data_IF_706683548727
#
_entry.id   IF_706683548727
#
_cell.length_a   1.000
_cell.length_b   1.000
_cell.length_c   1.000
_cell.angle_alpha   90.00
_cell.angle_beta   90.00
_cell.angle_gamma   90.00
#
_symmetry.space_group_name_H-M   'P 1'
#
loop_
_entity.id
_entity.type
_entity.pdbx_description
1 polymer ?
#
# COMPACT_ATOMS: atom_id res chain seq x y z
N UNK A 1 -26.90 24.65 -3.32
CA UNK A 1 -26.40 24.89 -4.77
C UNK A 1 -26.94 26.37 -5.67
N UNK A 2 -26.86 27.35 -4.98
CA UNK A 2 -27.32 28.70 -5.61
C UNK A 2 -25.87 29.03 -6.54
N UNK A 3 -25.05 28.78 -6.22
CA UNK A 3 -23.95 29.08 -7.07
C UNK A 3 -23.84 28.05 -8.35
N UNK A 4 -24.40 27.01 -8.57
CA UNK A 4 -24.13 26.12 -9.35
C UNK A 4 -23.97 26.59 -11.01
N UNK A 5 -24.03 27.44 -11.31
CA UNK A 5 -24.16 28.24 -13.11
C UNK A 5 -23.34 27.64 -13.61
N UNK A 6 -22.37 27.69 -13.93
CA UNK A 6 -21.80 26.32 -14.67
C UNK A 6 -22.17 25.20 -15.16
N UNK A 7 -22.87 24.44 -13.83
CA UNK A 7 -22.97 22.92 -14.04
C UNK A 7 -24.25 23.34 -14.78
N UNK A 8 -25.12 24.16 -14.26
CA UNK A 8 -26.52 24.46 -15.16
C UNK A 8 -26.69 24.54 -16.67
N UNK A 9 -25.89 25.26 -16.78
CA UNK A 9 -25.20 25.89 -17.94
C UNK A 9 -24.60 24.62 -19.37
N UNK A 10 -23.46 23.61 -18.77
CA UNK A 10 -23.10 22.70 -18.96
C UNK A 10 -24.27 21.40 -19.42
N UNK A 11 -25.00 21.19 -18.28
CA UNK A 11 -26.33 20.48 -18.28
C UNK A 11 -27.11 20.66 -19.27
N UNK A 12 -27.70 21.68 -19.68
CA UNK A 12 -28.62 22.23 -20.56
C UNK A 12 -28.06 22.63 -22.06
N UNK A 13 -26.85 22.77 -21.70
CA UNK A 13 -26.05 22.30 -23.33
C UNK A 13 -25.97 20.94 -23.27
N UNK A 14 -26.11 20.06 -22.90
CA UNK A 14 -25.87 18.77 -23.31
C UNK A 14 -27.18 18.37 -23.63
N UNK A 15 -28.05 18.55 -23.31
CA UNK A 15 -29.76 19.07 -23.21
C UNK A 15 -29.84 19.83 -25.01
N UNK A 16 -29.03 20.83 -24.86
CA UNK A 16 -29.13 21.12 -26.45
C UNK A 16 -28.82 20.08 -27.86
N UNK A 17 -27.96 19.41 -27.11
CA UNK A 17 -26.97 18.70 -28.11
C UNK A 17 -27.95 17.16 -28.50
N UNK A 18 -29.00 16.98 -27.10
CA UNK A 18 -29.70 15.89 -27.51
C UNK A 18 -28.63 14.69 -27.11
N UNK A 19 -27.68 15.15 -25.94
CA UNK A 19 -27.20 14.07 -25.12
C UNK A 19 -27.92 13.27 -23.86
N UNK A 20 -28.64 14.08 -23.70
CA UNK A 20 -29.85 13.53 -23.17
C UNK A 20 -30.96 14.26 -23.31
N UNK A 21 -32.16 14.12 -23.26
CA UNK A 21 -33.34 14.55 -23.16
C UNK A 21 -34.05 14.84 -22.24
N UNK A 22 -34.12 14.47 -20.81
CA UNK A 22 -34.63 14.40 -19.74
C UNK A 22 -34.33 15.49 -19.21
N UNK A 23 -34.89 16.24 -18.15
CA UNK A 23 -34.72 17.15 -17.55
C UNK A 23 -33.72 16.76 -16.49
N UNK A 24 -32.65 17.91 -16.82
CA UNK A 24 -31.27 17.85 -16.37
C UNK A 24 -31.24 18.05 -14.25
N UNK A 25 -32.02 18.43 -14.28
CA UNK A 25 -32.19 19.45 -13.15
C UNK A 25 -31.97 18.32 -11.37
N UNK A 26 -32.88 17.57 -11.72
CA UNK A 26 -32.72 16.29 -10.86
C UNK A 26 -31.30 15.58 -10.83
N UNK A 27 -30.97 15.44 -11.60
CA UNK A 27 -29.59 15.04 -11.73
C UNK A 27 -28.45 15.93 -11.32
N UNK A 28 -28.15 16.91 -11.53
CA UNK A 28 -27.88 18.32 -10.74
C UNK A 28 -27.79 17.97 -9.18
N UNK A 29 -29.14 17.85 -8.99
CA UNK A 29 -29.61 18.20 -7.54
C UNK A 29 -28.54 17.06 -6.40
N UNK A 30 -28.59 15.86 -6.78
CA UNK A 30 -28.15 14.36 -6.73
C UNK A 30 -26.68 14.83 -6.61
N UNK A 31 -26.07 15.37 -7.77
CA UNK A 31 -24.66 15.54 -7.73
C UNK A 31 -23.97 16.60 -6.98
N UNK A 32 -25.21 17.45 -6.83
CA UNK A 32 -24.50 19.15 -5.84
C UNK A 32 -24.95 18.07 -4.38
N UNK A 33 -25.75 17.58 -3.96
CA UNK A 33 -25.86 16.88 -2.66
C UNK A 33 -24.55 16.07 -2.59
N UNK A 34 -24.29 15.19 -3.68
CA UNK A 34 -23.03 14.17 -3.54
C UNK A 34 -21.74 14.91 -3.78
N UNK A 35 -21.40 16.27 -3.77
CA UNK A 35 -20.20 17.17 -3.73
C UNK A 35 -20.39 17.80 -2.79
N UNK A 36 -21.37 18.13 -1.75
CA UNK A 36 -21.59 18.55 -0.31
C UNK A 36 -20.89 17.67 0.46
N UNK A 37 -21.02 16.25 0.53
CA UNK A 37 -20.60 15.10 1.83
C UNK A 37 -18.87 16.01 1.95
N UNK A 38 -19.55 15.97 3.29
CA UNK A 38 -18.65 16.87 4.36
C UNK A 38 -17.48 15.23 4.92
N UNK A 39 -16.61 15.55 4.82
CA UNK A 39 -15.54 14.13 4.70
C UNK A 39 -13.87 14.92 5.32
N UNK A 40 -13.44 14.10 6.25
CA UNK A 40 -11.91 13.79 6.77
C UNK A 40 -11.18 13.20 5.54
N UNK A 41 -9.55 14.03 5.83
CA UNK A 41 -8.52 12.74 5.04
C UNK A 41 -8.52 11.37 5.10
N UNK A 42 -9.20 10.92 6.56
CA UNK A 42 -8.99 9.64 6.94
C UNK A 42 -10.04 8.86 6.36
N UNK A 43 -11.52 9.75 6.06
CA UNK A 43 -12.45 8.83 5.51
C UNK A 43 -12.25 8.89 4.04
N UNK A 44 -11.88 9.58 3.57
CA UNK A 44 -10.64 9.40 1.96
C UNK A 44 -10.12 8.72 1.69
N UNK A 45 -9.05 8.52 2.71
CA UNK A 45 -7.95 7.91 2.44
C UNK A 45 -8.84 5.65 2.47
N UNK A 46 -9.82 5.79 3.72
CA UNK A 46 -10.65 4.44 3.57
C UNK A 46 -11.52 4.67 2.38
N UNK A 47 -11.58 5.46 1.34
CA UNK A 47 -12.18 5.57 0.35
C UNK A 47 -11.51 4.90 -0.90
N UNK A 48 -10.34 5.28 -0.73
CA UNK A 48 -9.09 4.92 -1.86
C UNK A 48 -8.49 3.53 -1.39
N UNK A 49 -8.53 3.40 -0.04
CA UNK A 49 -7.91 1.88 0.09
C UNK A 49 -9.05 1.17 -0.16
N UNK A 50 -10.16 1.39 -0.24
CA UNK A 50 -11.47 0.16 -0.50
C UNK A 50 -11.07 0.08 -2.41
N UNK A 51 -10.80 0.64 -3.52
CA UNK A 51 -10.59 0.96 -4.25
C UNK A 51 -9.21 0.41 -4.41
N UNK A 52 -8.08 0.22 -3.41
CA UNK A 52 -7.03 -0.20 -3.57
C UNK A 52 -6.81 -1.70 -3.63
N UNK A 53 -8.23 -2.33 -2.21
CA UNK A 53 -8.61 -3.36 -2.38
C UNK A 53 -9.47 -4.12 -3.24
N UNK A 54 -9.68 -3.84 -4.73
CA UNK A 54 -10.44 -4.35 -5.19
C UNK A 54 -12.24 -4.13 -4.92
N UNK A 55 -12.52 -2.92 -4.22
CA UNK A 55 -13.63 -2.39 -4.08
C UNK A 55 -14.30 -2.81 -2.32
N UNK A 56 -13.34 -3.57 -1.57
CA UNK A 56 -13.76 -4.59 -0.64
C UNK A 56 -12.84 -3.63 0.85
N UNK A 57 -14.13 -2.85 1.44
CA UNK A 57 -13.33 -2.02 2.53
C UNK A 57 -12.36 -2.88 3.55
N UNK A 58 -10.85 -2.41 4.10
CA UNK A 58 -10.54 -3.28 4.27
C UNK A 58 -10.67 -3.02 5.74
N UNK A 59 -11.26 -2.42 6.83
CA UNK A 59 -11.30 -2.37 7.95
C UNK A 59 -12.84 -3.11 8.20
N UNK A 60 -14.13 -3.33 7.26
CA UNK A 60 -15.11 -3.65 7.77
C UNK A 60 -15.42 -5.55 7.01
N UNK A 61 -14.38 -5.62 6.04
CA UNK A 61 -14.62 -6.67 5.43
C UNK A 61 -15.65 -7.05 4.14
N UNK A 62 -16.35 -5.73 3.86
CA UNK A 62 -17.76 -5.20 3.18
C UNK A 62 -17.07 -5.01 1.87
N UNK A 63 -17.81 -5.11 0.86
CA UNK A 63 -17.74 -4.95 -0.29
C UNK A 63 -19.00 -3.65 -0.64
N UNK A 64 -17.94 -2.63 -0.63
CA UNK A 64 -18.68 -1.51 -1.34
C UNK A 64 -18.65 -1.07 -2.32
N UNK A 65 -17.83 -1.87 -3.97
CA UNK A 65 -17.49 -1.49 -4.97
C UNK A 65 -17.72 -2.67 -5.61
N UNK A 66 -18.22 -3.29 -6.82
CA UNK A 66 -18.21 -4.39 -7.28
C UNK A 66 -16.67 -4.24 -8.38
N UNK A 67 -16.04 -5.78 -8.49
CA UNK A 67 -14.70 -5.71 -8.63
C UNK A 67 -14.38 -4.98 -9.93
N UNK A 68 -15.49 -5.36 -11.24
CA UNK A 68 -15.24 -5.17 -12.07
C UNK A 68 -15.56 -3.34 -12.65
N UNK A 69 -16.21 -2.80 -11.77
CA UNK A 69 -16.08 -1.20 -11.77
C UNK A 69 -15.21 -0.67 -11.23
N UNK A 70 -13.88 -1.43 -10.25
CA UNK A 70 -13.18 -0.78 -9.87
C UNK A 70 -11.57 -0.33 -11.27
N UNK A 71 -11.60 -1.35 -11.97
CA UNK A 71 -10.92 -1.11 -13.21
C UNK A 71 -11.41 0.10 -13.87
N UNK A 72 -12.59 0.18 -14.36
CA UNK A 72 -13.06 1.49 -14.86
C UNK A 72 -13.01 2.82 -14.04
N UNK A 73 -13.22 3.32 -12.42
CA UNK A 73 -13.13 3.97 -11.88
C UNK A 73 -11.77 4.33 -11.99
N UNK A 74 -10.72 3.38 -11.61
CA UNK A 74 -9.08 3.59 -11.76
C UNK A 74 -8.58 3.84 -13.26
N UNK A 75 -9.58 3.43 -13.98
CA UNK A 75 -9.24 3.79 -15.58
C UNK A 75 -9.51 5.65 -15.97
N UNK A 76 -10.66 5.77 -15.35
CA UNK A 76 -11.31 7.36 -15.38
C UNK A 76 -10.26 8.26 -14.69
N UNK A 77 -10.10 8.08 -13.22
CA UNK A 77 -8.78 8.27 -12.57
C UNK A 77 -7.65 8.85 -13.11
N UNK A 78 -6.80 7.66 -13.84
CA UNK A 78 -5.74 7.91 -14.69
C UNK A 78 -5.87 8.70 -15.55
N UNK A 79 -7.06 9.08 -16.75
CA UNK A 79 -6.84 9.59 -17.38
C UNK A 79 -7.55 11.01 -17.47
N UNK A 80 -8.59 11.43 -16.54
CA UNK A 80 -9.09 12.10 -16.33
C UNK A 80 -9.14 13.37 -15.17
N UNK A 81 -8.43 12.28 -13.73
CA UNK A 81 -9.04 12.87 -12.54
C UNK A 81 -8.18 14.10 -12.03
N UNK A 82 -7.15 14.84 -12.90
CA UNK A 82 -6.00 15.37 -12.27
C UNK A 82 -6.23 16.77 -13.05
N UNK A 83 -7.35 16.67 -13.89
CA UNK A 83 -7.87 17.64 -14.99
C UNK A 83 -6.72 17.80 -16.61
N UNK A 84 -6.56 18.81 -16.56
CA UNK A 84 -5.41 18.96 -17.63
C UNK A 84 -4.12 18.55 -17.28
N UNK A 85 -4.28 18.28 -16.10
CA UNK A 85 -2.28 18.17 -15.53
C UNK A 85 -2.52 16.30 -15.58
N UNK A 86 -3.58 15.46 -15.79
CA UNK A 86 -3.51 14.61 -15.67
C UNK A 86 -2.53 13.42 -16.49
N UNK A 87 -2.08 14.06 -17.27
CA UNK A 87 -1.15 13.46 -18.23
C UNK A 87 0.41 13.48 -17.38
N UNK A 88 0.90 14.50 -17.07
CA UNK A 88 1.76 15.06 -16.15
C UNK A 88 1.70 14.45 -14.57
N UNK A 89 0.18 14.33 -14.57
CA UNK A 89 0.35 13.90 -13.12
C UNK A 89 1.11 11.73 -13.48
N UNK A 90 0.15 11.66 -14.48
CA UNK A 90 0.55 10.08 -14.96
C UNK A 90 1.76 10.00 -14.88
N UNK A 91 2.72 10.78 -15.70
CA UNK A 91 4.30 11.01 -15.95
C UNK A 91 5.13 11.08 -14.51
N UNK A 92 4.40 12.08 -13.52
CA UNK A 92 5.69 12.29 -12.01
C UNK A 92 5.26 11.34 -11.08
N UNK A 93 3.78 10.55 -10.77
CA UNK A 93 3.45 10.73 -10.05
C UNK A 93 2.89 9.30 -10.20
N UNK A 94 1.94 8.56 -11.08
CA UNK A 94 2.25 7.33 -11.70
C UNK A 94 1.30 6.34 -11.22
N UNK A 95 -0.12 7.18 -10.26
CA UNK A 95 -0.92 6.35 -9.57
C UNK A 95 -2.21 6.98 -10.13
N UNK A 96 -3.07 6.35 -10.96
CA UNK A 96 -4.40 7.07 -10.53
C UNK A 96 -5.22 7.86 -9.32
N UNK A 97 -5.62 8.66 -9.88
CA UNK A 97 -6.17 10.29 -9.07
C UNK A 97 -7.02 10.81 -9.06
N UNK A 98 -7.60 11.46 -8.03
CA UNK A 98 -8.61 12.09 -8.07
C UNK A 98 -8.36 13.43 -7.50
N UNK A 99 -8.44 14.71 -7.83
CA UNK A 99 -8.27 16.00 -7.85
C UNK A 99 -9.99 16.44 -7.03
N UNK A 100 -9.82 17.36 -6.00
CA UNK A 100 -11.03 18.24 -6.27
C UNK A 100 -10.61 19.77 -5.59
N UNK A 101 -11.19 20.63 -6.42
CA UNK A 101 -11.62 22.13 -5.97
C UNK A 101 -10.87 22.39 -4.59
N UNK A 102 -11.94 21.43 -3.37
CA UNK A 102 -11.58 21.72 -2.09
C UNK A 102 -10.04 21.57 -2.06
N UNK A 103 -9.18 21.33 -2.39
CA UNK A 103 -7.95 21.22 -2.02
C UNK A 103 -7.52 19.20 -1.48
N UNK A 104 -8.70 18.72 -1.84
CA UNK A 104 -8.30 17.53 -1.81
C UNK A 104 -7.70 16.21 -2.68
N UNK A 105 -6.72 15.42 -2.45
CA UNK A 105 -6.20 14.94 -3.41
C UNK A 105 -6.51 12.92 -3.20
N UNK A 106 -7.15 12.18 -3.72
CA UNK A 106 -6.96 10.63 -3.46
C UNK A 106 -6.39 10.22 -5.09
N UNK A 107 -5.28 9.81 -4.22
CA UNK A 107 -4.39 8.26 -5.02
C UNK A 107 -4.26 7.12 -4.81
N UNK A 108 -4.38 6.07 -5.79
CA UNK A 108 -4.63 5.15 -5.35
C UNK A 108 -3.75 3.62 -5.99
N UNK A 109 -2.99 3.34 -5.79
CA UNK A 109 -2.06 2.49 -6.42
C UNK A 109 -2.71 0.49 -5.83
N UNK A 110 -3.08 0.38 -7.18
CA UNK A 110 -4.08 -0.53 -7.45
C UNK A 110 -2.92 -2.18 -6.49
N UNK A 111 -3.92 -2.69 -5.91
CA UNK A 111 -3.71 -4.07 -4.69
C UNK A 111 -2.43 -3.33 -3.64
N UNK A 112 -2.43 -2.07 -3.42
CA UNK A 112 -1.28 -1.90 -2.29
C UNK A 112 -1.68 -0.53 -1.62
N UNK A 113 -2.07 0.34 -1.69
CA UNK A 113 -2.39 1.34 -0.68
C UNK A 113 -3.08 2.21 -1.87
N UNK A 114 -3.79 3.41 -0.65
CA UNK A 114 -3.89 4.71 -1.32
C UNK A 114 -3.64 5.96 -0.29
N UNK A 115 -3.38 7.07 -1.09
CA UNK A 115 -2.93 8.06 0.05
C UNK A 115 -3.93 9.36 -0.37
N UNK A 116 -4.58 9.88 0.66
CA UNK A 116 -5.39 10.90 0.59
C UNK A 116 -4.95 12.03 1.18
N UNK A 117 -4.51 13.29 0.36
CA UNK A 117 -3.96 14.48 1.38
C UNK A 117 -5.47 15.48 1.21
N UNK A 118 -4.71 16.75 1.67
CA UNK A 118 -5.92 17.54 1.91
C UNK A 118 -4.89 18.85 2.06
N UNK A 119 -4.51 20.22 1.36
CA UNK A 119 -4.28 21.36 1.04
C UNK A 119 -4.77 22.36 0.27
N UNK A 120 -5.44 23.64 0.97
CA UNK A 120 -6.77 24.48 -0.08
C UNK A 120 -5.93 25.04 -0.48
N UNK A 121 -4.69 25.30 -0.85
CA UNK A 121 -3.74 25.99 -1.84
C UNK A 121 -4.30 25.29 -3.32
N UNK A 122 -4.48 25.75 -4.38
CA UNK A 122 -4.73 25.11 -5.57
C UNK A 122 -3.67 26.24 -6.27
N UNK A 123 -3.21 25.24 -7.26
CA UNK A 123 -2.62 25.85 -8.90
C UNK A 123 -3.10 26.41 -9.72
N UNK A 124 -2.96 26.84 -10.92
CA UNK A 124 -3.59 27.31 -11.95
C UNK A 124 -4.48 26.33 -12.53
N UNK A 125 -4.53 25.29 -12.61
CA UNK A 125 -5.19 24.07 -13.05
C UNK A 125 -6.30 23.76 -11.96
N UNK A 126 -6.52 23.73 -10.83
CA UNK A 126 -7.65 23.93 -9.81
C UNK A 126 -7.12 22.54 -8.56
N UNK A 127 -5.76 22.07 -8.99
CA UNK A 127 -5.30 20.96 -8.09
C UNK A 127 -4.50 21.66 -7.20
N UNK A 128 -4.80 20.86 -5.90
CA UNK A 128 -3.83 21.19 -4.67
C UNK A 128 -2.17 21.44 -5.03
N UNK A 129 -1.62 22.40 -4.55
CA UNK A 129 -0.37 22.99 -5.26
C UNK A 129 0.95 21.75 -4.09
N UNK A 130 0.65 21.70 -2.99
CA UNK A 130 1.13 20.72 -1.68
C UNK A 130 0.40 19.79 -2.06
N UNK A 131 -0.21 19.26 -2.56
CA UNK A 131 -1.00 17.96 -2.22
C UNK A 131 -0.01 17.10 -3.68
N UNK A 132 0.10 17.67 -4.58
CA UNK A 132 0.75 17.59 -5.77
C UNK A 132 2.15 17.10 -5.39
N UNK A 133 3.17 18.28 -4.41
CA UNK A 133 4.04 17.90 -4.31
C UNK A 133 4.91 16.93 -3.26
N UNK A 134 3.46 16.32 -2.09
CA UNK A 134 3.24 15.28 -1.71
C UNK A 134 3.45 14.28 -2.29
N UNK A 135 2.45 14.07 -3.27
CA UNK A 135 1.89 12.75 -3.89
C UNK A 135 3.23 12.02 -5.21
N UNK A 136 3.93 13.22 -5.43
CA UNK A 136 5.06 13.21 -5.68
C UNK A 136 6.24 12.29 -5.12
N UNK A 137 6.56 13.26 -3.94
CA UNK A 137 7.50 13.13 -3.13
C UNK A 137 7.52 11.25 -2.73
N UNK A 138 6.58 10.81 -1.80
CA UNK A 138 5.90 9.29 -1.78
C UNK A 138 6.71 8.45 -3.09
N UNK A 139 5.74 9.25 -4.12
CA UNK A 139 5.82 8.09 -5.60
C UNK A 139 7.15 8.20 -5.55
N UNK A 140 8.32 9.17 -5.64
CA UNK A 140 9.73 8.71 -5.76
C UNK A 140 10.28 7.95 -4.98
N UNK A 141 9.97 8.59 -3.18
CA UNK A 141 10.89 7.82 -2.47
C UNK A 141 10.40 6.20 -2.11
N UNK A 142 9.34 5.98 -2.57
CA UNK A 142 8.25 4.76 -1.92
C UNK A 142 8.24 3.99 -3.88
N UNK A 143 8.55 4.25 -4.20
CA UNK A 143 8.66 3.86 -5.50
C UNK A 143 6.92 2.99 -6.19
N UNK A 144 5.76 3.98 -5.72
CA UNK A 144 4.74 3.62 -5.92
C UNK A 144 4.26 4.27 -7.53
N UNK A 145 5.17 4.03 -8.12
CA UNK A 145 4.90 4.38 -10.06
C UNK A 145 4.19 2.80 -10.32
N UNK A 146 2.82 3.15 -10.39
CA UNK A 146 1.66 1.91 -11.23
C UNK A 146 2.79 0.97 -12.39
N UNK A 147 3.35 1.85 -13.13
CA UNK A 147 4.31 1.05 -14.20
C UNK A 147 5.83 0.48 -13.50
N UNK A 148 6.11 0.68 -11.94
CA UNK A 148 6.93 0.03 -11.33
C UNK A 148 6.68 -0.98 -10.47
N UNK A 149 5.09 -0.96 -10.47
CA UNK A 149 4.54 -2.29 -9.29
C UNK A 149 5.03 -3.46 -10.71
N UNK A 150 5.16 -4.49 -9.75
CA UNK A 150 5.75 -5.66 -10.24
C UNK A 150 4.23 -6.59 -10.19
N UNK A 151 3.76 -7.01 -11.14
CA UNK A 151 2.87 -7.72 -11.21
C UNK A 151 2.10 -8.35 -9.68
N UNK A 152 1.30 -7.95 -9.20
CA UNK A 152 0.36 -8.51 -7.78
C UNK A 152 0.76 -9.86 -7.54
N UNK A 153 1.88 -10.56 -6.92
CA UNK A 153 1.97 -11.89 -6.57
C UNK A 153 0.70 -12.09 -5.66
N UNK A 154 -0.20 -13.39 -6.09
CA UNK A 154 -0.81 -14.19 -5.08
C UNK A 154 0.19 -14.17 -3.73
N UNK A 155 -0.60 -13.99 -2.25
CA UNK A 155 0.10 -13.59 -1.07
C UNK A 155 1.41 -13.47 -1.02
N UNK A 156 1.99 -12.24 -0.66
CA UNK A 156 3.53 -12.30 -0.64
C UNK A 156 4.22 -13.02 0.90
N UNK A 157 3.34 -13.35 1.90
CA UNK A 157 3.56 -14.68 2.49
C UNK A 157 2.74 -15.89 2.31
N UNK A 158 3.48 -16.63 1.50
CA UNK A 158 3.50 -18.22 1.16
C UNK A 158 2.65 -18.93 2.21
N UNK A 159 3.80 -18.87 3.42
CA UNK A 159 3.26 -19.90 4.50
C UNK A 159 3.83 -19.00 6.10
N UNK A 160 3.03 -19.05 6.69
CA UNK A 160 3.48 -18.55 8.32
C UNK A 160 2.74 -20.09 9.18
N UNK A 161 4.36 -20.35 9.39
CA UNK A 161 4.11 -21.64 10.45
C UNK A 161 4.73 -21.72 11.51
N UNK A 162 4.40 -22.60 12.77
CA UNK A 162 5.35 -21.97 14.14
C UNK A 162 6.26 -23.57 13.90
N UNK A 163 7.61 -23.37 14.82
CA UNK A 163 8.35 -24.38 14.88
C UNK A 163 8.26 -25.21 15.59
N UNK A 164 6.78 -25.50 16.17
CA UNK A 164 6.13 -26.44 16.56
C UNK A 164 5.17 -27.44 15.59
N UNK A 165 5.12 -26.58 14.76
CA UNK A 165 4.34 -27.87 13.62
C UNK A 165 5.22 -27.75 12.43
N UNK A 166 6.87 -27.57 11.86
CA UNK A 166 7.60 -28.11 11.43
C UNK A 166 9.02 -28.62 12.39
N UNK A 167 9.13 -30.10 11.84
CA UNK A 167 10.42 -30.36 12.49
C UNK A 167 11.39 -30.72 11.05
N UNK A 168 12.76 -29.89 11.33
CA UNK A 168 13.50 -30.51 10.30
C UNK A 168 13.98 -32.05 10.20
N UNK A 169 14.07 -32.44 9.20
CA UNK A 169 14.82 -33.78 8.98
C UNK A 169 16.16 -34.08 9.73
N UNK A 170 16.54 -33.16 10.39
CA UNK A 170 17.66 -33.44 11.22
C UNK A 170 17.86 -34.45 12.68
N UNK A 171 18.64 -35.13 12.77
CA UNK A 171 18.75 -35.86 14.45
C UNK A 171 18.94 -34.90 14.96
N UNK A 172 18.32 -34.80 16.45
CA UNK A 172 18.85 -33.98 17.26
C UNK A 172 19.17 -34.51 18.56
N UNK A 173 19.63 -34.70 19.50
CA UNK A 173 19.70 -34.66 21.13
C UNK A 173 18.14 -34.79 21.60
N UNK A 174 18.00 -35.63 22.85
CA UNK A 174 16.52 -35.05 23.27
C UNK A 174 16.64 -33.78 23.87
N UNK A 175 16.99 -33.22 24.20
CA UNK A 175 17.41 -32.29 25.02
C UNK A 175 17.15 -30.95 24.21
N UNK A 176 17.41 -30.82 23.04
CA UNK A 176 16.92 -29.99 21.64
C UNK A 176 15.88 -30.12 21.45
N UNK A 177 15.10 -31.55 21.58
CA UNK A 177 14.17 -31.79 20.62
C UNK A 177 12.75 -31.18 21.77
N UNK A 178 13.28 -31.49 23.20
CA UNK A 178 12.51 -31.12 24.43
C UNK A 178 12.05 -29.55 24.14
N UNK A 179 13.19 -28.70 24.05
CA UNK A 179 13.32 -27.16 24.39
C UNK A 179 12.13 -27.07 22.94
N UNK A 180 12.27 -27.54 21.58
CA UNK A 180 11.15 -27.26 20.19
C UNK A 180 10.25 -27.36 20.41
N UNK A 181 9.91 -28.64 21.38
CA UNK A 181 8.58 -29.20 21.77
C UNK A 181 7.97 -27.74 22.60
N UNK A 182 8.83 -27.79 23.82
CA UNK A 182 8.46 -26.69 24.83
C UNK A 182 8.09 -25.34 24.25
N UNK A 183 9.12 -24.64 23.16
CA UNK A 183 9.03 -23.13 22.91
C UNK A 183 8.70 -23.17 21.61
N UNK A 184 8.70 -24.27 20.25
CA UNK A 184 8.35 -24.13 18.74
C UNK A 184 7.45 -23.43 18.51
N UNK A 185 6.43 -23.30 19.48
CA UNK A 185 5.28 -22.25 19.11
C UNK A 185 5.14 -21.01 19.33
N UNK A 186 6.43 -20.42 19.70
CA UNK A 186 7.03 -19.13 19.75
C UNK A 186 8.11 -18.82 18.51
N UNK A 187 8.58 -19.71 17.76
CA UNK A 187 9.34 -19.62 16.59
C UNK A 187 8.51 -19.63 15.94
N UNK A 188 8.23 -18.13 14.75
CA UNK A 188 7.33 -18.25 13.12
C UNK A 188 8.43 -18.13 12.11
N UNK A 189 8.20 -19.00 11.44
CA UNK A 189 8.95 -18.71 10.14
C UNK A 189 7.83 -18.30 8.80
N UNK A 190 8.19 -17.53 8.28
CA UNK A 190 7.40 -16.67 7.32
C UNK A 190 8.29 -16.86 5.68
N UNK A 191 7.40 -17.63 4.97
CA UNK A 191 7.70 -17.92 3.82
C UNK A 191 7.27 -16.67 2.69
N UNK A 192 7.90 -16.12 2.41
CA UNK A 192 8.11 -15.16 1.16
C UNK A 192 8.03 -15.38 0.25
N UNK A 193 7.45 -14.67 -0.69
CA UNK A 193 7.73 -15.15 -2.28
C UNK A 193 7.04 -13.84 -3.40
N UNK A 194 7.89 -13.93 -5.05
CA UNK A 194 7.24 -12.90 -5.44
C UNK A 194 8.14 -11.84 -5.50
N UNK A 195 7.74 -11.11 -6.58
CA UNK A 195 8.29 -9.58 -5.98
C UNK A 195 7.90 -8.65 -4.83
N UNK A 196 8.95 -8.45 -3.85
CA UNK A 196 8.60 -7.76 -2.63
C UNK A 196 9.21 -6.21 -2.52
N UNK A 197 8.13 -5.41 -2.75
CA UNK A 197 8.27 -3.89 -3.31
C UNK A 197 7.29 -3.47 -1.80
N UNK A 198 7.27 -2.06 -1.97
CA UNK A 198 6.55 -1.26 -0.70
C UNK A 198 5.86 -2.08 0.05
N UNK A 199 4.58 -2.30 -1.00
CA UNK A 199 3.23 -2.62 -0.26
C UNK A 199 3.40 -4.68 0.38
N UNK A 200 3.80 -5.35 -0.63
CA UNK A 200 4.12 -6.35 -0.22
C UNK A 200 4.94 -6.30 1.17
N UNK A 201 6.06 -5.79 1.07
CA UNK A 201 7.05 -5.59 2.45
C UNK A 201 6.39 -5.28 3.75
N UNK A 202 5.77 -3.87 3.55
CA UNK A 202 4.44 -3.06 4.42
C UNK A 202 3.58 -5.00 5.15
N UNK A 203 3.19 -5.58 4.18
CA UNK A 203 2.13 -6.34 5.08
C UNK A 203 2.82 -7.62 5.78
N UNK A 204 4.03 -8.05 5.17
CA UNK A 204 4.76 -8.96 5.54
C UNK A 204 5.29 -8.17 7.38
N UNK A 205 5.63 -7.01 7.43
CA UNK A 205 6.15 -6.14 8.23
C UNK A 205 5.03 -6.23 9.63
N UNK A 206 4.13 -5.60 8.90
CA UNK A 206 2.73 -5.92 9.82
C UNK A 206 2.06 -6.89 10.97
N UNK A 207 2.42 -8.11 9.61
CA UNK A 207 2.46 -9.41 10.00
C UNK A 207 3.83 -9.71 11.44
N UNK A 208 5.07 -9.43 11.23
CA UNK A 208 5.83 -9.52 11.83
C UNK A 208 5.93 -8.59 13.46
N UNK A 209 5.10 -7.64 13.36
CA UNK A 209 4.99 -6.69 14.05
C UNK A 209 3.41 -7.14 15.39
N UNK A 210 2.53 -7.94 14.48
CA UNK A 210 1.45 -8.23 15.43
C UNK A 210 1.90 -9.33 15.92
N UNK A 211 2.69 -10.16 15.62
CA UNK A 211 2.93 -11.65 16.38
C UNK A 211 3.98 -10.94 17.55
N UNK A 212 4.73 -9.90 17.36
CA UNK A 212 6.22 -9.40 18.02
C UNK A 212 5.66 -10.00 19.88
N UNK A 213 4.34 -9.87 20.54
CA UNK A 213 4.13 -9.94 21.96
C UNK A 213 4.56 -11.82 22.18
N UNK A 214 4.47 -12.42 21.44
CA UNK A 214 4.42 -13.72 21.72
C UNK A 214 5.85 -14.50 20.81
N UNK A 215 5.92 -14.09 20.39
CA UNK A 215 7.62 -14.60 19.53
C UNK A 215 8.77 -14.46 20.23
N UNK A 216 9.60 -15.73 20.45
CA UNK A 216 10.64 -15.18 20.73
C UNK A 216 11.66 -15.08 19.24
N UNK A 217 11.26 -15.76 18.43
CA UNK A 217 12.13 -15.50 17.23
C UNK A 217 11.37 -15.99 16.02
N UNK A 218 11.51 -14.73 14.40
CA UNK A 218 11.22 -15.00 13.61
C UNK A 218 12.28 -15.73 12.85
N UNK A 219 12.05 -16.72 11.35
CA UNK A 219 12.83 -17.25 10.40
C UNK A 219 12.23 -16.32 9.30
N UNK A 220 12.69 -16.10 8.40
CA UNK A 220 12.56 -15.33 7.36
C UNK A 220 12.60 -16.04 5.91
N UNK A 221 12.23 -16.41 5.40
CA UNK A 221 12.59 -17.55 4.36
C UNK A 221 12.77 -16.50 2.32
N UNK A 222 13.62 -15.91 2.15
CA UNK A 222 13.41 -15.24 0.90
C UNK A 222 14.19 -15.89 0.09
N UNK A 223 13.75 -17.45 -0.20
CA UNK A 223 14.32 -18.25 -1.31
C UNK A 223 13.45 -18.03 -2.26
N UNK A 224 12.25 -17.60 -2.25
CA UNK A 224 11.10 -17.53 -3.66
C UNK A 224 11.12 -15.96 -3.97
N UNK A 225 11.96 -15.09 -3.23
CA UNK A 225 11.97 -13.42 -3.95
C UNK A 225 12.75 -13.41 -4.62
N UNK A 226 12.25 -13.05 -5.98
CA UNK A 226 13.38 -12.76 -7.35
C UNK A 226 13.99 -11.21 -7.13
N UNK A 227 13.09 -10.25 -7.02
CA UNK A 227 13.28 -9.12 -6.51
C UNK A 227 12.69 -8.65 -5.16
N UNK A 228 14.11 -7.50 -4.45
CA UNK A 228 13.80 -6.96 -3.58
C UNK A 228 14.55 -5.67 -3.65
N UNK A 229 13.34 -4.34 -3.67
CA UNK A 229 13.90 -3.44 -3.83
C UNK A 229 14.77 -2.26 -2.98
N UNK A 230 15.23 -1.56 -2.89
CA UNK A 230 16.09 -0.56 -1.74
C UNK A 230 15.28 -0.26 -0.64
N UNK A 231 14.10 0.48 -1.27
CA UNK A 231 12.89 0.67 0.09
C UNK A 231 12.35 -0.45 0.78
N UNK A 232 12.36 -1.58 -0.12
CA UNK A 232 11.76 -2.35 1.22
C UNK A 232 12.98 -3.28 1.70
N UNK A 233 13.92 -3.12 1.27
CA UNK A 233 15.15 -3.83 2.28
C UNK A 233 15.27 -2.55 3.34
N UNK A 234 15.13 -1.83 3.21
CA UNK A 234 15.14 -0.38 4.48
C UNK A 234 14.00 -0.91 5.50
N UNK A 235 13.21 -0.71 5.00
CA UNK A 235 11.78 -0.95 5.50
C UNK A 235 12.08 -2.48 6.21
N UNK A 236 12.48 -3.55 6.37
CA UNK A 236 13.01 -4.70 6.88
C UNK A 236 14.10 -4.69 8.05
N UNK A 237 15.20 -3.56 7.34
CA UNK A 237 15.78 -3.61 8.64
C UNK A 237 15.80 -2.92 9.69
N UNK A 238 14.55 -1.73 9.29
CA UNK A 238 14.11 -1.25 10.39
C UNK A 238 12.91 -1.43 11.48
N UNK A 239 12.47 -2.55 10.73
CA UNK A 239 11.72 -3.39 11.80
C UNK A 239 12.70 -4.67 12.07
N UNK A 240 13.57 -4.97 11.41
CA UNK A 240 14.29 -5.99 12.61
C UNK A 240 14.85 -5.56 13.57
N UNK A 241 15.66 -4.36 13.59
CA UNK A 241 16.07 -3.72 14.73
C UNK A 241 15.21 -3.18 15.82
N UNK A 242 14.20 -3.17 15.19
CA UNK A 242 12.96 -2.72 16.29
C UNK A 242 12.67 -4.29 16.87
N UNK A 243 12.46 -5.40 16.22
CA UNK A 243 12.17 -6.38 17.17
C UNK A 243 13.57 -6.58 18.12
N UNK A 244 15.04 -6.74 17.36
CA UNK A 244 15.61 -6.91 18.17
C UNK A 244 15.60 -6.12 19.15
N UNK A 245 15.64 -5.05 19.60
CA UNK A 245 15.57 -3.66 20.37
C UNK A 245 14.40 -4.45 21.75
N UNK A 246 12.96 -5.27 21.43
CA UNK A 246 12.44 -6.17 21.71
C UNK A 246 12.58 -7.40 22.67
N UNK A 247 14.17 -7.90 21.84
CA UNK A 247 14.86 -8.97 21.84
C UNK A 247 14.28 -10.43 21.48
N UNK A 248 13.45 -9.91 20.51
CA UNK A 248 13.18 -11.12 19.29
C UNK A 248 14.62 -11.42 18.41
N UNK A 249 14.70 -12.32 18.77
CA UNK A 249 15.88 -13.24 17.60
C UNK A 249 14.97 -12.72 16.27
N UNK A 250 15.75 -12.40 14.90
CA UNK A 250 15.33 -12.31 13.41
C UNK A 250 16.61 -13.31 12.59
N UNK A 251 16.18 -14.06 12.17
CA UNK A 251 16.93 -15.12 11.47
C UNK A 251 16.44 -14.92 10.09
N UNK A 252 17.51 -14.92 8.83
CA UNK A 252 17.23 -14.52 7.45
C UNK A 252 17.58 -15.77 6.99
N UNK A 253 17.23 -16.77 6.04
CA UNK A 253 17.98 -17.58 5.46
C UNK A 253 18.90 -17.42 4.14
N UNK A 254 19.35 -18.06 3.39
CA UNK A 254 20.04 -17.72 2.50
C UNK A 254 19.62 -17.22 1.35
N UNK A 255 19.65 -16.07 1.39
CA UNK A 255 19.15 -15.92 -0.10
C UNK A 255 19.86 -14.86 -1.01
N UNK A 256 19.88 -14.71 -1.99
CA UNK A 256 20.93 -13.55 -2.88
C UNK A 256 20.60 -12.28 -2.00
N UNK A 257 19.84 -12.21 -1.76
CA UNK A 257 19.19 -10.72 -1.29
C UNK A 257 19.81 -10.84 0.19
N UNK A 258 20.29 -11.13 0.50
CA UNK A 258 20.87 -11.28 1.93
C UNK A 258 22.08 -10.40 1.72
N UNK A 259 22.80 -10.45 0.80
CA UNK A 259 24.00 -8.87 0.25
C UNK A 259 23.59 -7.57 0.42
N UNK A 260 21.75 -7.35 -0.40
CA UNK A 260 21.56 -6.28 -0.01
C UNK A 260 21.17 -5.83 1.09
N UNK A 261 20.39 -6.96 2.47
CA UNK A 261 19.93 -6.38 3.07
C UNK A 261 21.60 -6.59 4.49
N UNK A 262 22.10 -7.16 4.19
CA UNK A 262 24.11 -6.96 5.19
C UNK A 262 24.42 -5.54 4.20
N UNK A 263 24.39 -4.71 3.10
CA UNK A 263 24.88 -3.69 2.34
C UNK A 263 24.16 -2.74 3.05
N UNK A 264 22.84 -2.42 3.69
CA UNK A 264 21.88 -1.34 3.71
C UNK A 264 22.59 -1.53 5.43
N UNK A 265 22.29 -2.70 5.72
CA UNK A 265 22.92 -2.95 7.74
C UNK A 265 24.05 -2.43 7.74
N UNK A 266 25.45 -2.79 6.88
CA UNK A 266 26.30 -2.23 7.20
C UNK A 266 26.61 -0.45 6.69
N UNK A 267 25.89 -0.23 5.88
CA UNK A 267 26.03 1.26 6.06
C UNK A 267 25.63 2.24 7.40
N UNK A 268 24.77 1.77 7.86
CA UNK A 268 24.03 2.10 9.37
C UNK A 268 24.44 2.07 10.48
N UNK A 269 25.59 0.73 10.43
CA UNK A 269 26.30 0.31 12.12
C UNK A 269 27.20 -0.31 11.88
N UNK A 270 27.81 0.15 10.62
CA UNK A 270 29.48 -0.42 10.50
C UNK A 270 29.49 -1.75 10.24
N UNK A 271 30.65 -2.80 10.30
CA UNK A 271 31.26 -4.27 10.19
C UNK A 271 29.87 -5.04 11.48
N UNK A 272 29.44 -4.12 12.56
CA UNK A 272 28.87 -4.98 13.50
C UNK A 272 27.13 -5.12 13.02
N UNK A 273 26.94 -6.01 13.16
CA UNK A 273 25.62 -6.62 13.00
C UNK A 273 24.62 -6.12 13.81
N UNK A 274 23.38 -5.63 14.11
CA UNK A 274 22.38 -5.36 15.09
C UNK A 274 22.12 -6.66 16.41
N UNK A 275 22.85 -6.85 17.49
CA UNK A 275 22.38 -8.07 18.22
C UNK A 275 21.48 -8.46 18.29
N UNK A 276 21.32 -10.09 17.91
CA UNK A 276 19.93 -11.06 17.74
C UNK A 276 19.62 -10.93 16.17
N UNK A 277 20.17 -10.17 15.16
CA UNK A 277 20.12 -10.16 13.53
C UNK A 277 20.99 -11.58 13.21
N UNK A 278 20.63 -12.58 12.65
CA UNK A 278 21.30 -13.36 12.13
C UNK A 278 20.86 -13.72 10.54
N UNK A 279 22.38 -13.98 9.71
CA UNK A 279 22.05 -13.83 8.18
C UNK A 279 22.58 -15.13 7.48
#
# INVERSE_FOLDING_TARGET
SETGHRNRAIAYMLRNFDIFTEDPMPSLEAYFQQCSILINCRDLAFMGATLANDGVNPLTGQRAIIGDYVESVLSVMASSGMYDAAGEWLYNVGMPAKSGVGGGILAVLPGQLAVAVFSPLLDKRGNSARGIAVCRELSDRYNLHVFNSATPSLSVIRNCITGAQVSSNRSRPEDEARLLRQHGSRIRLFEVQGNVTFGPAERVVRELLAGADTAFAYILDFSRVPQLDVVSSRLFLDTFEALAAKGIWVHITRSHHVSILKRSARRRHGDAPPARLAW
#
